data_IF_705472513360
#
_entry.id   IF_705472513360
#
_cell.length_a   1.000
_cell.length_b   1.000
_cell.length_c   1.000
_cell.angle_alpha   90.00
_cell.angle_beta   90.00
_cell.angle_gamma   90.00
#
_symmetry.space_group_name_H-M   'P 1'
#
loop_
_entity.id
_entity.type
_entity.pdbx_description
1 polymer ?
#
# COMPACT_ATOMS: atom_id res chain seq x y z
N UNK A 1 22.88 -33.70 11.76
CA UNK A 1 22.88 -32.79 12.48
C UNK A 1 22.78 -31.76 11.10
N UNK A 2 23.13 -32.04 9.81
CA UNK A 2 22.90 -31.11 8.87
C UNK A 2 21.26 -30.90 9.01
N UNK A 3 20.24 -31.87 8.83
CA UNK A 3 19.19 -31.60 8.66
C UNK A 3 18.11 -30.71 9.62
N UNK A 4 18.96 -30.15 10.77
CA UNK A 4 18.07 -29.25 11.91
C UNK A 4 18.96 -27.90 11.36
N UNK A 5 20.22 -27.39 10.93
CA UNK A 5 20.93 -26.52 10.08
C UNK A 5 19.77 -25.69 9.55
N UNK A 6 19.60 -26.25 7.88
CA UNK A 6 18.59 -26.40 7.22
C UNK A 6 17.14 -25.67 7.55
N UNK A 7 16.87 -26.30 8.63
CA UNK A 7 14.97 -25.43 9.24
C UNK A 7 15.23 -24.39 9.88
N UNK A 8 16.15 -23.90 10.41
CA UNK A 8 16.35 -23.25 11.30
C UNK A 8 16.60 -21.32 10.22
N UNK A 9 17.80 -21.58 9.32
CA UNK A 9 17.88 -21.16 7.75
C UNK A 9 16.80 -20.48 7.29
N UNK A 10 16.11 -21.82 6.68
CA UNK A 10 14.50 -21.34 6.42
C UNK A 10 13.71 -20.24 6.89
N UNK A 11 13.05 -20.50 8.54
CA UNK A 11 12.61 -20.19 9.04
C UNK A 11 13.17 -18.28 9.33
N UNK A 12 14.65 -18.39 9.75
CA UNK A 12 15.21 -17.00 10.02
C UNK A 12 14.85 -15.98 8.58
N UNK A 13 14.84 -16.97 7.17
CA UNK A 13 14.90 -16.01 5.97
C UNK A 13 13.28 -15.56 5.62
N UNK A 14 12.15 -16.75 6.41
CA UNK A 14 11.02 -16.48 6.04
C UNK A 14 10.58 -15.06 6.83
N UNK A 15 11.40 -14.74 8.26
CA UNK A 15 10.70 -13.95 8.77
C UNK A 15 11.40 -12.27 8.38
N UNK A 16 12.81 -12.68 7.77
CA UNK A 16 13.09 -11.13 6.60
C UNK A 16 12.11 -11.08 5.47
N UNK A 17 11.12 -12.00 4.89
CA UNK A 17 10.71 -11.40 3.96
C UNK A 17 9.44 -10.70 3.95
N UNK A 18 9.29 -10.36 5.67
CA UNK A 18 8.13 -9.31 5.99
C UNK A 18 8.90 -8.28 6.36
N UNK A 19 9.79 -7.81 4.82
CA UNK A 19 10.44 -6.28 5.04
C UNK A 19 9.01 -5.60 5.16
N UNK A 20 9.10 -4.69 6.82
CA UNK A 20 8.66 -3.52 6.70
C UNK A 20 8.86 -2.64 5.70
N UNK A 21 8.25 -2.63 4.91
CA UNK A 21 7.90 -1.15 3.80
C UNK A 21 7.35 0.06 4.51
N UNK A 22 8.37 0.42 5.77
CA UNK A 22 8.01 1.13 6.36
C UNK A 22 7.89 2.66 5.26
N UNK A 23 6.05 3.23 5.33
CA UNK A 23 6.03 3.81 4.91
C UNK A 23 6.41 5.16 4.99
N UNK A 24 7.60 6.06 4.65
CA UNK A 24 7.89 7.26 4.99
C UNK A 24 6.47 8.19 5.13
N UNK A 25 6.07 8.58 5.96
CA UNK A 25 5.14 10.07 5.39
C UNK A 25 5.93 11.02 4.91
N UNK A 26 7.40 11.52 5.21
CA UNK A 26 7.92 12.44 4.38
C UNK A 26 8.29 12.32 3.12
N UNK A 27 8.31 11.06 2.87
CA UNK A 27 8.24 11.00 1.58
C UNK A 27 6.82 10.78 0.16
N UNK A 28 6.17 11.15 1.29
CA UNK A 28 4.39 11.47 -0.02
C UNK A 28 4.01 12.71 0.47
N UNK A 29 4.70 13.21 1.30
CA UNK A 29 4.78 14.85 1.73
C UNK A 29 3.41 14.38 2.83
N UNK A 30 3.50 14.07 3.67
CA UNK A 30 2.80 13.55 5.23
C UNK A 30 3.59 14.80 6.24
N UNK A 31 2.75 15.28 6.78
CA UNK A 31 3.22 15.46 8.22
C UNK A 31 4.12 14.34 8.90
N UNK A 32 4.98 14.57 9.65
CA UNK A 32 5.51 13.61 10.77
C UNK A 32 4.81 12.59 11.82
N UNK A 33 3.55 13.51 12.11
CA UNK A 33 2.94 12.95 13.39
C UNK A 33 1.80 12.68 12.93
N UNK A 34 1.90 12.46 11.69
CA UNK A 34 0.52 11.32 10.59
C UNK A 34 -0.16 10.36 11.68
N UNK A 35 -1.06 9.99 11.48
CA UNK A 35 -1.41 8.29 12.12
C UNK A 35 -1.09 7.64 11.11
N UNK A 36 -0.46 6.45 11.44
CA UNK A 36 0.30 6.02 10.53
C UNK A 36 -0.99 4.53 10.24
N UNK A 37 -1.95 4.54 10.95
CA UNK A 37 -2.69 3.37 10.82
C UNK A 37 -3.68 3.80 9.36
N UNK A 38 -3.65 5.48 9.60
CA UNK A 38 -4.30 5.88 8.14
C UNK A 38 -3.50 6.00 7.15
N UNK A 39 -2.50 5.98 7.29
CA UNK A 39 -1.44 6.44 6.25
C UNK A 39 -1.33 4.85 5.71
N UNK A 40 -1.49 3.70 6.32
CA UNK A 40 -1.33 2.26 6.08
C UNK A 40 -2.47 1.99 4.92
N UNK A 41 -3.77 3.01 6.00
CA UNK A 41 -5.31 2.18 4.86
C UNK A 41 -5.17 2.92 3.64
N UNK A 42 -4.86 4.13 3.57
CA UNK A 42 -4.81 4.97 2.27
C UNK A 42 -3.75 4.73 1.30
N UNK A 43 -2.23 4.30 1.83
CA UNK A 43 -1.37 3.07 0.66
C UNK A 43 -2.31 2.21 0.17
N UNK A 44 -2.85 1.69 1.05
CA UNK A 44 -3.94 0.19 0.37
C UNK A 44 -4.99 0.55 -0.83
N UNK A 45 -5.51 2.06 -0.94
CA UNK A 45 -6.51 2.15 -1.35
C UNK A 45 -5.65 2.49 -2.88
N UNK A 46 -4.47 3.03 -2.44
CA UNK A 46 -3.53 3.55 -3.63
C UNK A 46 -2.87 2.13 -4.40
N UNK A 47 -2.89 0.96 -3.71
CA UNK A 47 -2.48 0.24 -4.14
C UNK A 47 -3.47 -0.55 -5.05
N UNK A 48 -4.59 -0.45 -4.84
CA UNK A 48 -5.72 -1.01 -5.62
C UNK A 48 -6.85 -0.18 -6.81
N UNK A 49 -5.97 1.04 -6.70
CA UNK A 49 -6.40 1.86 -8.10
C UNK A 49 -5.47 1.75 -8.80
N UNK A 50 -3.75 1.44 -8.60
CA UNK A 50 -3.01 1.04 -9.62
C UNK A 50 -3.50 -0.42 -10.03
N UNK A 51 -4.01 -1.62 -9.47
CA UNK A 51 -4.60 -2.30 -9.76
C UNK A 51 -5.78 -2.20 -10.68
N UNK A 52 -6.70 -1.34 -10.35
CA UNK A 52 -7.77 -0.97 -11.00
C UNK A 52 -7.69 -0.29 -12.45
N UNK A 53 -7.08 0.31 -12.61
CA UNK A 53 -6.47 1.77 -13.36
C UNK A 53 -5.52 0.71 -14.70
N UNK A 54 -4.87 -0.55 -13.91
CA UNK A 54 -3.76 -1.16 -14.69
C UNK A 54 -2.45 0.33 -15.07
N UNK A 55 -2.40 1.31 -13.95
CA UNK A 55 -1.61 2.02 -14.71
C UNK A 55 -0.50 2.50 -13.61
N UNK A 56 0.57 2.25 -13.80
CA UNK A 56 1.90 2.22 -12.70
C UNK A 56 1.67 3.91 -12.71
N UNK A 57 1.60 4.57 -13.06
CA UNK A 57 1.64 5.86 -12.63
C UNK A 57 0.46 6.54 -11.65
N UNK A 58 -0.92 5.47 -11.47
CA UNK A 58 -1.32 6.20 -10.76
C UNK A 58 -1.17 5.68 -9.17
N UNK A 59 0.00 4.55 -9.13
CA UNK A 59 0.14 4.63 -7.50
C UNK A 59 1.05 5.81 -6.75
N UNK A 60 2.19 6.08 -7.49
CA UNK A 60 2.46 7.48 -7.07
C UNK A 60 1.96 9.03 -7.10
N UNK A 61 0.85 9.01 -7.99
CA UNK A 61 -0.12 10.26 -8.35
C UNK A 61 -0.92 10.03 -7.14
N UNK A 62 -1.52 9.01 -6.07
CA UNK A 62 -1.79 8.64 -5.73
C UNK A 62 -1.81 9.16 -4.33
N UNK A 63 -0.43 8.73 -3.63
CA UNK A 63 0.11 9.05 -2.44
C UNK A 63 0.58 10.27 -2.36
N UNK A 64 0.64 11.41 -3.93
CA UNK A 64 1.34 12.68 -3.85
C UNK A 64 0.81 13.39 -2.37
N UNK A 65 1.13 14.22 -2.21
CA UNK A 65 0.71 15.72 -1.19
C UNK A 65 -0.13 14.93 0.19
N UNK A 66 0.10 13.86 0.56
CA UNK A 66 -0.29 12.85 1.33
C UNK A 66 -1.86 12.83 1.20
N UNK A 67 -1.73 11.92 0.28
CA UNK A 67 -3.13 12.08 -0.11
C UNK A 67 -4.23 12.58 -0.49
N UNK A 68 -3.90 13.63 -0.99
CA UNK A 68 -4.85 15.04 -0.76
C UNK A 68 -5.30 15.39 -2.47
N UNK A 69 -4.84 15.10 -2.81
CA UNK A 69 -4.97 14.84 -4.60
C UNK A 69 -6.09 14.60 -5.22
N UNK A 70 -7.08 15.37 -6.29
CA UNK A 70 -7.62 15.06 -6.58
C UNK A 70 -8.02 13.67 -7.35
N UNK A 71 -6.82 13.41 -7.59
CA UNK A 71 -6.23 11.78 -8.37
C UNK A 71 -6.47 10.86 -7.44
N UNK A 72 -6.29 10.79 -5.76
CA UNK A 72 -6.75 9.74 -4.48
C UNK A 72 -8.18 9.80 -4.49
N UNK A 73 -8.67 10.79 -4.73
CA UNK A 73 -10.30 11.34 -4.92
C UNK A 73 -11.00 10.77 -5.42
N UNK A 74 -10.49 10.45 -6.73
CA UNK A 74 -10.94 10.27 -7.83
C UNK A 74 -11.02 8.46 -7.98
N UNK A 75 -9.99 8.10 -7.62
CA UNK A 75 -9.49 6.44 -6.92
C UNK A 75 -10.48 6.21 -5.96
N UNK A 76 -10.29 7.00 -4.95
CA UNK A 76 -11.96 6.25 -3.67
C UNK A 76 -12.92 6.12 -4.71
N UNK A 77 -13.61 7.19 -5.58
CA UNK A 77 -14.96 7.06 -6.01
C UNK A 77 -14.99 5.83 -7.19
N UNK A 78 -13.80 5.84 -7.95
CA UNK A 78 -13.66 4.57 -8.84
C UNK A 78 -14.00 3.22 -8.48
N UNK A 79 -12.94 2.89 -7.40
CA UNK A 79 -13.23 1.83 -7.00
C UNK A 79 -14.78 1.40 -6.07
N UNK A 80 -15.41 2.75 -5.51
CA UNK A 80 -16.91 2.94 -4.46
C UNK A 80 -17.47 2.56 -5.59
N UNK A 81 -17.21 2.84 -6.76
CA UNK A 81 -18.76 3.01 -7.78
C UNK A 81 -18.57 1.21 -8.44
N UNK A 82 -17.35 0.88 -9.00
CA UNK A 82 -16.96 -0.52 -9.09
C UNK A 82 -17.42 -1.97 -8.46
N UNK A 83 -17.24 -1.19 -6.87
CA UNK A 83 -17.78 -1.95 -6.03
C UNK A 83 -19.33 -2.14 -5.98
N UNK A 84 -20.43 -1.04 -6.67
CA UNK A 84 -21.50 -1.21 -6.38
C UNK A 84 -22.18 -1.37 -7.84
N UNK A 85 -21.37 -1.93 -8.78
CA UNK A 85 -21.51 -2.28 -10.18
C UNK A 85 -21.58 -4.53 -9.89
N UNK A 86 -20.69 -4.15 -8.49
CA UNK A 86 -20.70 -5.97 -8.37
C UNK A 86 -22.10 -6.37 -7.60
N UNK A 87 -22.53 -5.44 -6.50
CA UNK A 87 -23.94 -6.02 -6.35
C UNK A 87 -25.38 -5.93 -6.43
N UNK A 88 -25.36 -5.40 -8.09
CA UNK A 88 -26.31 -5.44 -9.05
C UNK A 88 -26.54 -6.38 -9.63
#
# INVERSE_FOLDING_TARGET
>A
MLKLICIVFLVTVLTFVVGEDTLDPAEYGCPSDVDMAELTEKNEVCLRCEDFHKEGVAFTLCKTNCFTTEYYKNCVKDLEEAGKETEE
#
